data_IF_521263878824
#
_entry.id   IF_521263878824
#
_cell.length_a   1.000
_cell.length_b   1.000
_cell.length_c   1.000
_cell.angle_alpha   90.00
_cell.angle_beta   90.00
_cell.angle_gamma   90.00
#
_symmetry.space_group_name_H-M   'P 1'
#
loop_
_entity.id
_entity.type
_entity.pdbx_description
1 polymer ?
#
# COMPACT_ATOMS: atom_id res chain seq x y z
N UNK A 1 1.77 -9.50 10.10
CA UNK A 1 1.13 -8.06 9.44
C UNK A 1 -0.28 -8.25 10.16
N UNK A 2 -1.33 -8.86 10.16
CA UNK A 2 -2.40 -8.72 10.64
C UNK A 2 -2.99 -7.84 12.24
N UNK A 3 -2.16 -8.43 12.84
CA UNK A 3 -2.28 -7.87 14.21
C UNK A 3 -1.89 -5.86 14.11
N UNK A 4 -0.83 -5.74 13.45
CA UNK A 4 -0.93 -4.84 13.15
C UNK A 4 -1.59 -3.46 12.62
N UNK A 5 -2.22 -4.42 11.64
CA UNK A 5 -3.70 -3.91 10.69
C UNK A 5 -4.70 -3.50 11.46
N UNK A 6 -5.14 -4.61 12.21
CA UNK A 6 -6.47 -4.46 13.34
C UNK A 6 -5.74 -3.34 14.18
N UNK A 7 -4.84 -2.98 14.96
CA UNK A 7 -4.17 -1.81 15.77
C UNK A 7 -4.40 -0.25 15.01
N UNK A 8 -4.26 -0.93 13.50
CA UNK A 8 -4.25 0.63 13.15
C UNK A 8 -5.85 0.88 12.47
N UNK A 9 -6.71 0.14 12.77
CA UNK A 9 -7.98 0.06 11.80
C UNK A 9 -8.59 0.69 13.43
N UNK A 10 -8.44 0.16 14.64
CA UNK A 10 -8.80 0.40 15.66
C UNK A 10 -8.35 2.11 16.41
N UNK A 11 -7.22 2.18 16.36
CA UNK A 11 -6.78 3.51 16.74
C UNK A 11 -7.01 4.77 15.62
N UNK A 12 -6.91 4.42 14.73
CA UNK A 12 -6.98 5.70 13.43
C UNK A 12 -8.11 5.57 12.69
N UNK A 13 -8.92 4.81 13.06
CA UNK A 13 -10.13 4.90 11.92
C UNK A 13 -10.45 4.43 10.62
N UNK A 14 -9.18 3.92 9.39
CA UNK A 14 -8.26 3.50 8.82
C UNK A 14 -9.36 2.24 8.23
N UNK A 15 -9.96 2.82 6.95
CA UNK A 15 -10.32 2.10 6.10
C UNK A 15 -9.23 0.86 5.21
N UNK A 16 -9.15 -0.41 5.27
CA UNK A 16 -8.10 -1.10 4.43
C UNK A 16 -9.28 -1.79 4.19
N UNK A 17 -9.02 -2.07 2.96
CA UNK A 17 -9.90 -3.33 1.64
C UNK A 17 -8.76 -4.34 1.32
N UNK A 18 -9.13 -5.50 1.79
CA UNK A 18 -8.37 -6.66 1.84
C UNK A 18 -8.65 -7.59 0.04
N UNK A 19 -8.19 -7.83 -0.32
CA UNK A 19 -8.07 -8.20 -1.81
C UNK A 19 -7.55 -9.46 -2.31
N UNK A 20 -8.38 -10.18 -2.79
CA UNK A 20 -7.78 -11.74 -2.92
C UNK A 20 -7.51 -12.02 -4.06
N UNK A 21 -5.89 -12.38 -4.38
CA UNK A 21 -5.76 -12.08 -5.67
C UNK A 21 -6.01 -13.73 -6.42
N UNK A 22 -5.58 -14.65 -5.52
CA UNK A 22 -5.46 -15.75 -6.29
C UNK A 22 -7.05 -16.40 -7.27
N UNK A 23 -8.18 -16.11 -6.43
CA UNK A 23 -9.29 -16.22 -6.62
C UNK A 23 -9.88 -15.39 -7.45
N UNK A 24 -9.52 -14.12 -8.06
CA UNK A 24 -10.22 -13.22 -8.53
C UNK A 24 -8.99 -12.74 -9.75
N UNK A 25 -8.74 -12.61 -11.22
CA UNK A 25 -8.00 -12.26 -12.18
C UNK A 25 -8.09 -10.79 -11.90
N UNK A 26 -8.93 -9.91 -11.63
CA UNK A 26 -9.25 -8.19 -11.76
C UNK A 26 -8.27 -8.08 -10.92
N UNK A 27 -8.25 -8.41 -9.40
CA UNK A 27 -6.80 -8.38 -7.93
C UNK A 27 -5.74 -8.41 -8.49
N UNK A 28 -5.19 -9.42 -9.43
CA UNK A 28 -4.18 -9.82 -9.88
C UNK A 28 -3.85 -9.16 -10.52
N UNK A 29 -4.23 -8.50 -12.04
CA UNK A 29 -4.13 -7.36 -12.94
C UNK A 29 -3.91 -6.27 -12.17
N UNK A 30 -4.50 -5.88 -11.36
CA UNK A 30 -4.20 -4.78 -10.36
C UNK A 30 -3.30 -4.50 -9.68
N UNK A 31 -2.56 -6.22 -9.07
CA UNK A 31 -1.62 -5.86 -8.35
C UNK A 31 -0.51 -5.93 -9.36
N UNK A 32 -0.87 -6.36 -10.40
CA UNK A 32 0.75 -5.94 -11.39
C UNK A 32 0.93 -4.90 -11.49
N UNK A 33 0.13 -4.33 -11.76
CA UNK A 33 0.36 -2.88 -12.40
C UNK A 33 0.50 -2.48 -11.19
N UNK A 34 0.06 -2.26 -9.92
CA UNK A 34 0.46 -1.72 -8.94
C UNK A 34 1.83 -1.78 -8.27
N UNK A 35 2.63 -3.57 -8.95
CA UNK A 35 3.81 -3.68 -8.39
C UNK A 35 4.67 -3.85 -9.85
N UNK A 36 4.27 -2.67 -10.49
CA UNK A 36 5.02 -2.18 -11.66
C UNK A 36 6.44 -2.82 -11.55
N UNK A 37 6.80 -3.44 -12.79
CA UNK A 37 8.54 -3.84 -12.39
C UNK A 37 9.31 -4.61 -11.59
N UNK A 38 7.94 -4.83 -10.66
CA UNK A 38 8.21 -6.34 -9.72
C UNK A 38 9.62 -5.51 -8.84
N UNK A 39 8.48 -4.51 -8.07
CA UNK A 39 9.27 -3.78 -7.49
C UNK A 39 9.54 -4.54 -5.95
N UNK A 40 8.44 -5.05 -5.48
CA UNK A 40 7.78 -5.77 -4.23
C UNK A 40 8.24 -7.29 -5.19
N UNK A 41 7.35 -7.63 -5.26
CA UNK A 41 7.73 -8.76 -6.00
C UNK A 41 6.85 -10.10 -5.97
N UNK A 42 5.92 -9.99 -4.38
CA UNK A 42 5.31 -10.65 -3.77
C UNK A 42 4.51 -10.41 -2.77
N UNK A 43 3.54 -11.25 -1.81
CA UNK A 43 2.28 -10.67 -0.84
C UNK A 43 3.25 -10.81 0.43
N UNK A 44 2.87 -10.22 1.32
CA UNK A 44 1.66 -9.35 1.57
C UNK A 44 2.17 -7.64 0.81
N UNK A 45 0.92 -7.22 -0.07
CA UNK A 45 1.06 -6.01 -0.65
C UNK A 45 0.02 -5.27 -0.01
N UNK A 46 0.52 -4.09 0.83
CA UNK A 46 -0.24 -2.96 0.60
C UNK A 46 0.55 -1.83 0.20
N UNK A 47 -1.05 -1.17 -0.27
CA UNK A 47 -0.86 -0.01 -1.30
C UNK A 47 -1.90 1.66 -1.02
N UNK A 48 -1.43 2.65 -0.72
CA UNK A 48 -1.51 3.52 -0.43
C UNK A 48 -2.17 4.61 -1.60
N UNK A 49 -4.12 4.42 -1.69
CA UNK A 49 -4.72 5.17 -2.82
C UNK A 49 -4.25 6.50 -3.31
N UNK A 50 -4.27 7.13 -1.90
CA UNK A 50 -3.84 8.55 -1.18
C UNK A 50 -2.60 8.83 -1.57
N UNK A 51 -1.54 8.32 -1.27
CA UNK A 51 -0.06 8.70 -1.24
C UNK A 51 0.66 7.87 -2.73
N UNK A 52 -0.31 7.01 -3.12
CA UNK A 52 0.76 6.29 -4.00
C UNK A 52 1.62 5.20 -3.47
N UNK A 53 2.02 5.37 -2.24
CA UNK A 53 2.94 4.41 -1.48
C UNK A 53 2.68 3.25 -1.29
N UNK A 54 3.62 2.35 -1.60
CA UNK A 54 3.59 0.77 -1.10
C UNK A 54 4.54 0.06 0.37
N UNK A 55 3.87 -0.54 0.40
CA UNK A 55 4.87 -1.56 1.55
C UNK A 55 4.49 -3.10 1.13
N UNK A 56 5.78 -3.86 0.67
CA UNK A 56 6.49 -5.07 0.69
C UNK A 56 6.48 -5.81 1.75
N UNK A 57 5.83 -6.99 2.17
CA UNK A 57 5.87 -7.64 3.05
C UNK A 57 5.32 -7.15 4.64
N UNK A 58 6.57 -7.54 5.42
CA UNK A 58 6.79 -7.18 6.99
C UNK A 58 7.22 -5.71 7.43
N UNK A 59 6.29 -5.21 8.49
CA UNK A 59 6.90 -3.68 8.74
C UNK A 59 6.47 -3.24 9.94
N UNK A 60 7.16 -2.11 10.83
CA UNK A 60 6.75 -1.75 12.32
C UNK A 60 5.70 -1.27 11.92
N UNK A 61 5.09 -0.95 13.18
CA UNK A 61 3.32 -0.46 13.77
C UNK A 61 3.74 0.98 12.89
N UNK A 62 5.09 1.53 13.77
CA UNK A 62 5.51 2.88 13.80
C UNK A 62 5.19 3.29 12.01
N UNK A 63 5.80 2.42 10.96
CA UNK A 63 6.08 2.67 9.73
C UNK A 63 4.62 2.49 8.66
N UNK A 64 3.70 1.58 9.19
CA UNK A 64 2.61 1.18 8.95
C UNK A 64 1.51 2.52 9.13
N UNK A 65 1.99 2.70 10.42
CA UNK A 65 0.96 4.30 10.50
C UNK A 65 1.11 5.20 9.96
N UNK A 66 2.30 5.60 9.75
CA UNK A 66 2.68 6.59 9.07
C UNK A 66 2.96 6.57 7.43
N UNK A 67 2.60 5.74 6.67
CA UNK A 67 2.22 5.14 5.51
C UNK A 67 0.72 5.31 5.39
N UNK A 68 -0.12 4.81 6.27
CA UNK A 68 -1.70 4.94 6.37
C UNK A 68 -2.07 6.24 6.49
N UNK A 69 -1.35 6.93 7.16
CA UNK A 69 -1.74 8.81 7.96
C UNK A 69 -0.85 9.97 6.71
N UNK A 70 -0.26 9.54 6.00
CA UNK A 70 0.43 10.25 5.27
C UNK A 70 1.23 10.96 5.62
N UNK A 71 2.24 10.36 6.70
CA UNK A 71 3.17 11.40 7.65
C UNK A 71 4.47 10.90 6.73
N UNK A 72 5.05 11.45 7.26
CA UNK A 72 6.10 11.78 6.74
C UNK A 72 7.15 10.56 7.39
N UNK A 73 7.51 9.62 6.65
CA UNK A 73 8.27 8.41 7.03
C UNK A 73 9.78 9.00 6.94
N UNK A 74 10.23 8.96 8.35
CA UNK A 74 11.83 9.38 8.87
C UNK A 74 12.82 8.53 7.84
N UNK A 75 12.78 7.38 7.49
CA UNK A 75 13.50 6.38 6.08
C UNK A 75 12.37 6.02 5.26
N UNK A 76 11.34 6.43 4.33
CA UNK A 76 11.13 5.70 3.23
C UNK A 76 12.05 7.09 1.95
N UNK A 77 12.18 6.74 1.14
CA UNK A 77 13.17 7.14 0.01
C UNK A 77 12.05 8.20 -0.30
N UNK A 78 12.27 9.40 -0.67
CA UNK A 78 11.26 10.27 -1.24
C UNK A 78 12.07 9.84 -3.05
N UNK A 79 11.95 9.03 -3.19
CA UNK A 79 11.86 9.02 -4.82
C UNK A 79 10.79 9.45 -5.42
N UNK A 80 10.65 10.65 -5.77
CA UNK A 80 10.20 11.41 -6.54
C UNK A 80 10.32 11.41 -8.15
N UNK A 81 8.84 11.46 -8.48
CA UNK A 81 8.65 11.40 -10.40
C UNK A 81 9.04 9.91 -11.08
N UNK A 82 7.82 9.60 -11.76
CA UNK A 82 7.31 9.78 -12.82
C UNK A 82 6.30 9.95 -13.20
N UNK A 83 5.58 10.90 -14.17
CA UNK A 83 4.40 10.83 -14.90
C UNK A 83 3.42 9.41 -15.20
N UNK A 84 2.32 9.43 -14.66
CA UNK A 84 1.13 9.33 -15.30
C UNK A 84 -0.33 10.06 -14.98
N UNK A 85 -0.71 10.55 -16.01
CA UNK A 85 -2.16 11.05 -15.97
C UNK A 85 -3.05 10.08 -15.55
N UNK A 86 -4.31 9.71 -14.73
CA UNK A 86 -5.83 9.71 -15.31
C UNK A 86 -6.62 11.06 -14.40
N UNK A 87 -6.94 11.93 -14.86
CA UNK A 87 -8.04 12.85 -14.69
C UNK A 87 -9.33 11.68 -15.28
N UNK A 88 -10.36 11.61 -14.44
CA UNK A 88 -11.87 11.94 -14.75
C UNK A 88 -12.41 12.11 -13.61
N UNK A 89 -13.81 12.74 -13.79
CA UNK A 89 -14.59 13.62 -12.92
C UNK A 89 -15.41 12.80 -12.66
#
# INVERSE_FOLDING_TARGET
>A
MEKLLTKLKEEEDVNLLKLEMYENSYNFELLQQLDYNNLCGGLPYYYNLKTHYNICGATTYHNLRNWALDRKCKYGKRDIFFHFFVLHF
#
